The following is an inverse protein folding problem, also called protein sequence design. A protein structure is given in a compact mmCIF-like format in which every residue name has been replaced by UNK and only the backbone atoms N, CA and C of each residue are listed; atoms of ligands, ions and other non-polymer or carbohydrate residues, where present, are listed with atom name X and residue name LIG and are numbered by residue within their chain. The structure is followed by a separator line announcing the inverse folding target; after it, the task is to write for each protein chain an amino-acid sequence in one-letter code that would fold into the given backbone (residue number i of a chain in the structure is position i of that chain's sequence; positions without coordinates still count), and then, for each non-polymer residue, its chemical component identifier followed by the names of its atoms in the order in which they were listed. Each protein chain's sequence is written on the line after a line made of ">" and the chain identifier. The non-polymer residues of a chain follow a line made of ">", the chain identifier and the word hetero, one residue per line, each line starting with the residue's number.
data_IF_293010684883
#
_entry.id   IF_293010684883
#
_cell.length_a   1.000
_cell.length_b   1.000
_cell.length_c   1.000
_cell.angle_alpha   90.00
_cell.angle_beta   90.00
_cell.angle_gamma   90.00
#
_symmetry.space_group_name_H-M   'P 1'
#
loop_
_entity.id
_entity.type
_entity.pdbx_description
1 polymer ?
#
# COMPACT_ATOMS: atom_id res chain seq x y z
N UNK A 1 9.91 -56.86 -15.16
CA UNK A 1 9.93 -58.24 -14.40
C UNK A 1 8.86 -57.53 -12.97
N UNK A 2 8.00 -58.79 -13.14
CA UNK A 2 6.76 -58.85 -12.15
C UNK A 2 6.85 -59.85 -10.99
N UNK A 3 6.16 -59.31 -10.28
CA UNK A 3 5.89 -60.15 -9.27
C UNK A 3 5.51 -58.67 -7.93
N UNK A 4 3.99 -58.80 -7.79
CA UNK A 4 2.88 -59.69 -7.48
C UNK A 4 3.12 -60.21 -6.31
N UNK A 5 2.59 -59.94 -4.81
CA UNK A 5 1.83 -61.34 -4.11
C UNK A 5 0.51 -60.36 -3.83
N UNK A 6 -0.89 -61.21 -3.85
CA UNK A 6 -1.71 -60.25 -3.16
C UNK A 6 -2.22 -61.34 -1.88
N UNK A 7 -3.21 -61.26 -0.90
CA UNK A 7 -4.27 -61.97 -0.32
C UNK A 7 -4.67 -61.35 0.68
N UNK A 8 -5.83 -60.40 1.28
CA UNK A 8 -7.27 -61.42 1.24
C UNK A 8 -7.28 -62.02 2.26
N UNK A 9 -8.15 -61.73 3.52
CA UNK A 9 -9.76 -62.07 3.98
C UNK A 9 -10.29 -61.89 4.74
N UNK A 10 -12.05 -62.19 4.83
CA UNK A 10 -12.97 -61.15 5.31
C UNK A 10 -13.46 -60.96 6.98
N UNK A 11 -14.02 -59.98 7.25
CA UNK A 11 -15.19 -60.77 8.12
C UNK A 11 -16.00 -59.40 8.18
N UNK A 12 -17.52 -59.90 8.48
CA UNK A 12 -18.65 -58.77 8.18
C UNK A 12 -19.01 -58.50 9.90
N UNK A 13 -19.51 -57.39 10.89
CA UNK A 13 -20.21 -57.88 11.56
C UNK A 13 -21.34 -56.48 11.56
N UNK A 14 -22.86 -56.56 11.02
CA UNK A 14 -23.94 -56.09 11.64
C UNK A 14 -23.50 -55.70 12.75
N UNK A 15 -24.27 -54.07 13.19
CA UNK A 15 -24.41 -54.05 14.44
C UNK A 15 -25.80 -52.91 14.37
N UNK A 16 -27.21 -53.47 14.55
CA UNK A 16 -28.51 -52.40 14.84
C UNK A 16 -28.59 -51.32 14.86
N UNK A 17 -29.50 -50.65 14.43
CA UNK A 17 -29.95 -49.84 14.12
C UNK A 17 -30.71 -49.53 15.58
N UNK A 18 -30.79 -48.54 16.97
CA UNK A 18 -31.61 -49.07 17.57
C UNK A 18 -31.64 -47.72 17.67
N UNK A 19 -33.54 -47.41 17.46
CA UNK A 19 -34.03 -46.09 17.60
C UNK A 19 -33.74 -45.52 19.12
N UNK A 20 -33.50 -43.96 19.17
CA UNK A 20 -33.78 -42.95 20.57
C UNK A 20 -34.35 -41.97 20.12
N UNK A 21 -35.91 -42.22 20.05
CA UNK A 21 -37.04 -41.24 20.16
C UNK A 21 -36.43 -40.18 20.54
N UNK A 22 -35.78 -38.94 20.07
CA UNK A 22 -35.61 -37.61 19.87
C UNK A 22 -37.22 -36.44 20.22
N UNK A 23 -37.79 -36.54 21.48
CA UNK A 23 -38.93 -35.50 21.51
C UNK A 23 -38.84 -34.33 20.89
N UNK A 24 -39.61 -34.13 19.70
CA UNK A 24 -39.50 -32.60 19.61
C UNK A 24 -40.04 -31.68 20.33
N UNK A 25 -39.03 -30.81 20.51
CA UNK A 25 -39.83 -29.60 21.26
C UNK A 25 -40.41 -28.71 19.63
N UNK A 26 -41.29 -27.65 19.97
CA UNK A 26 -42.09 -26.82 19.30
C UNK A 26 -40.79 -26.23 18.60
N UNK A 27 -41.22 -25.99 16.80
CA UNK A 27 -40.61 -25.16 16.16
C UNK A 27 -40.71 -23.55 16.91
N UNK A 28 -40.18 -22.63 16.84
CA UNK A 28 -40.31 -21.29 17.00
C UNK A 28 -41.34 -20.95 15.25
N UNK A 29 -42.35 -20.37 15.96
CA UNK A 29 -42.79 -19.91 14.82
C UNK A 29 -41.86 -18.79 14.05
N UNK A 30 -41.74 -18.82 12.66
CA UNK A 30 -41.14 -17.92 12.13
C UNK A 30 -42.20 -16.70 11.66
N UNK A 31 -42.56 -15.63 12.53
CA UNK A 31 -43.47 -14.65 12.26
C UNK A 31 -43.20 -13.85 11.47
N UNK A 32 -43.39 -13.73 9.82
CA UNK A 32 -43.07 -12.98 8.65
C UNK A 32 -44.16 -11.93 9.14
N UNK A 33 -43.33 -10.86 9.08
CA UNK A 33 -43.80 -9.29 9.16
C UNK A 33 -42.58 -8.76 9.46
N UNK A 34 -42.32 -8.03 7.69
CA UNK A 34 -41.87 -6.82 7.11
C UNK A 34 -41.32 -6.45 7.86
N UNK A 35 -39.44 -5.72 7.90
CA UNK A 35 -39.21 -4.92 7.41
C UNK A 35 -38.60 -4.36 6.31
N UNK A 36 -39.22 -3.35 5.58
CA UNK A 36 -39.29 -2.84 4.59
C UNK A 36 -38.00 -2.21 5.10
N UNK A 37 -36.40 -2.06 4.90
CA UNK A 37 -35.74 -0.96 5.11
C UNK A 37 -34.30 -1.18 4.50
N UNK A 38 -33.89 -2.37 3.95
CA UNK A 38 -32.38 -3.09 3.23
C UNK A 38 -31.94 -2.28 1.89
N UNK A 39 -33.10 -1.59 1.43
CA UNK A 39 -32.44 -1.33 0.06
C UNK A 39 -31.59 0.37 -0.12
N UNK A 40 -31.87 1.32 1.19
CA UNK A 40 -31.52 2.60 0.90
C UNK A 40 -30.13 2.11 1.63
N UNK A 41 -29.59 1.37 2.36
CA UNK A 41 -28.54 0.98 2.69
C UNK A 41 -27.09 0.46 1.61
N UNK A 42 -27.59 -0.36 1.25
CA UNK A 42 -27.20 -1.18 0.34
C UNK A 42 -26.74 -0.19 -0.92
N UNK A 43 -27.41 0.80 -1.01
CA UNK A 43 -27.13 1.73 -2.25
C UNK A 43 -26.06 2.76 -1.50
N UNK A 44 -26.28 3.63 -0.71
CA UNK A 44 -25.44 4.36 0.18
C UNK A 44 -23.90 3.56 0.45
N UNK A 45 -23.75 2.61 1.54
CA UNK A 45 -22.64 1.68 1.05
C UNK A 45 -22.38 1.61 -0.25
N UNK A 46 -22.79 1.46 -1.02
CA UNK A 46 -21.99 0.94 -2.28
C UNK A 46 -21.72 2.53 -3.08
N UNK A 47 -22.48 3.39 -2.89
CA UNK A 47 -22.04 4.89 -3.51
C UNK A 47 -20.98 5.70 -2.52
N UNK A 48 -20.40 5.02 -1.12
CA UNK A 48 -19.65 5.44 -0.78
C UNK A 48 -18.16 4.31 -0.46
N UNK A 49 -18.66 3.04 -1.12
CA UNK A 49 -17.64 2.48 -1.26
C UNK A 49 -17.06 3.11 -2.93
N UNK A 50 -18.09 2.90 -3.83
CA UNK A 50 -17.41 3.59 -5.28
C UNK A 50 -17.14 4.84 -5.30
N UNK A 51 -17.48 6.00 -3.93
CA UNK A 51 -16.98 7.26 -3.66
C UNK A 51 -14.97 6.76 -2.93
N UNK A 52 -15.20 5.56 -2.22
CA UNK A 52 -14.05 5.35 -1.71
C UNK A 52 -13.20 4.55 -3.12
N UNK A 53 -13.78 4.16 -4.11
CA UNK A 53 -13.34 3.51 -5.32
C UNK A 53 -12.71 4.66 -6.25
N UNK A 54 -13.35 5.87 -5.92
CA UNK A 54 -12.91 7.00 -7.13
C UNK A 54 -12.71 8.01 -6.10
N UNK A 55 -12.30 7.73 -4.92
CA UNK A 55 -10.92 8.43 -4.56
C UNK A 55 -9.70 7.54 -4.79
N UNK A 56 -9.57 8.07 -6.75
CA UNK A 56 -9.05 7.26 -6.98
C UNK A 56 -7.64 7.56 -7.38
N UNK A 57 -6.86 6.87 -6.78
CA UNK A 57 -5.05 6.81 -6.74
C UNK A 57 -4.93 7.00 -8.55
N UNK A 58 -4.52 8.28 -8.71
CA UNK A 58 -4.17 8.46 -10.29
C UNK A 58 -3.34 7.25 -10.44
N UNK A 59 -3.51 7.26 -11.66
CA UNK A 59 -2.46 6.32 -12.52
C UNK A 59 -1.07 7.09 -11.91
N UNK A 60 -0.21 5.41 -12.08
CA UNK A 60 1.32 5.75 -12.30
C UNK A 60 1.79 6.60 -13.31
N UNK A 61 1.93 7.96 -13.32
CA UNK A 61 2.49 8.75 -14.60
C UNK A 61 3.82 9.41 -14.89
N UNK A 62 4.83 8.54 -15.41
CA UNK A 62 6.28 9.25 -15.22
C UNK A 62 6.17 10.60 -15.97
N UNK A 63 6.40 11.40 -15.97
CA UNK A 63 6.75 12.72 -16.36
C UNK A 63 8.38 12.75 -16.88
N UNK A 64 9.01 12.32 -16.00
CA UNK A 64 10.27 12.12 -16.45
C UNK A 64 11.00 11.73 -17.35
N UNK A 65 10.62 10.09 -17.71
CA UNK A 65 10.80 8.79 -18.17
C UNK A 65 12.26 8.66 -18.30
N UNK A 66 12.87 8.81 -17.30
CA UNK A 66 14.70 8.49 -17.02
C UNK A 66 14.57 7.66 -15.95
N UNK A 67 13.99 7.35 -15.22
CA UNK A 67 14.15 6.02 -14.22
C UNK A 67 15.17 6.42 -12.87
N UNK A 68 15.21 7.74 -12.49
CA UNK A 68 15.66 8.32 -11.52
C UNK A 68 14.43 8.19 -10.65
N UNK A 69 15.88 8.92 -9.45
CA UNK A 69 14.61 9.38 -8.16
C UNK A 69 13.50 9.71 -8.26
N UNK A 70 13.89 11.07 -9.06
CA UNK A 70 12.88 12.18 -9.14
C UNK A 70 11.74 11.99 -10.00
N UNK A 71 11.82 11.23 -11.18
CA UNK A 71 10.61 10.10 -11.64
C UNK A 71 9.81 9.22 -10.83
N UNK A 72 10.21 8.76 -9.97
CA UNK A 72 9.73 8.04 -9.48
C UNK A 72 9.02 8.69 -7.87
N UNK A 73 9.83 9.51 -7.83
CA UNK A 73 8.95 10.27 -6.23
C UNK A 73 8.25 10.97 -6.82
N UNK A 74 8.10 11.79 -8.22
CA UNK A 74 7.25 11.92 -8.82
C UNK A 74 5.58 11.56 -9.64
N UNK A 75 6.01 10.31 -9.83
CA UNK A 75 4.86 9.54 -10.58
C UNK A 75 4.18 9.12 -9.00
N UNK A 76 4.90 8.72 -8.19
CA UNK A 76 4.57 7.65 -7.44
C UNK A 76 3.72 8.38 -6.25
N UNK A 77 4.19 9.87 -6.15
CA UNK A 77 3.75 10.85 -5.49
C UNK A 77 2.01 11.24 -5.82
N UNK A 78 2.47 11.40 -7.11
CA UNK A 78 0.95 11.89 -8.06
C UNK A 78 -0.07 10.59 -7.65
N UNK A 79 0.39 9.61 -8.13
CA UNK A 79 -0.60 8.17 -7.92
C UNK A 79 -1.10 7.96 -6.23
N UNK A 80 -0.43 9.02 -5.53
CA UNK A 80 -1.63 8.93 -4.43
C UNK A 80 -1.74 9.85 -3.55
N UNK A 81 -1.57 10.90 -4.46
CA UNK A 81 -2.02 12.06 -4.34
C UNK A 81 -2.99 12.93 -5.62
N UNK A 82 -3.09 12.48 -6.53
CA UNK A 82 -3.61 13.00 -7.52
C UNK A 82 -2.21 14.31 -8.06
N UNK A 83 -1.14 14.79 -7.11
CA UNK A 83 -0.69 15.78 -7.58
C UNK A 83 0.69 15.81 -7.99
N UNK A 84 1.07 16.16 -9.25
CA UNK A 84 2.68 15.95 -9.42
C UNK A 84 3.40 17.74 -9.37
N UNK A 85 4.54 17.57 -9.13
CA UNK A 85 5.47 18.58 -8.77
C UNK A 85 5.05 19.38 -9.83
N UNK A 86 5.12 20.90 -9.70
CA UNK A 86 4.95 21.81 -11.04
C UNK A 86 6.69 21.96 -10.93
N UNK A 87 7.54 21.73 -10.51
CA UNK A 87 8.96 21.99 -11.22
C UNK A 87 9.51 20.54 -11.61
N UNK A 88 10.68 20.39 -12.68
CA UNK A 88 11.36 19.26 -13.29
C UNK A 88 12.93 19.66 -12.50
N UNK A 89 13.64 19.22 -11.87
CA UNK A 89 14.90 19.47 -11.58
C UNK A 89 15.47 18.52 -10.70
N UNK A 90 16.95 18.18 -10.77
CA UNK A 90 17.39 17.08 -9.43
C UNK A 90 16.62 17.67 -8.29
N UNK A 91 16.88 16.26 -7.47
CA UNK A 91 16.58 16.29 -6.29
C UNK A 91 17.07 17.52 -5.53
N UNK A 92 18.00 18.19 -4.94
CA UNK A 92 18.80 18.96 -4.38
C UNK A 92 17.87 20.36 -4.39
N UNK A 93 17.47 21.09 -5.61
CA UNK A 93 16.75 21.70 -5.44
C UNK A 93 15.25 21.75 -5.14
N UNK A 94 14.12 20.62 -4.52
CA UNK A 94 13.12 20.46 -4.69
C UNK A 94 12.67 20.81 -3.35
N UNK A 95 13.27 21.16 -1.99
CA UNK A 95 13.08 21.72 -1.03
C UNK A 95 12.82 23.15 -1.41
N UNK A 96 13.69 23.98 -2.43
CA UNK A 96 13.63 25.05 -2.11
C UNK A 96 12.42 25.62 -3.44
N UNK A 97 12.25 24.81 -4.49
CA UNK A 97 11.39 24.76 -5.59
C UNK A 97 9.74 25.19 -4.57
N UNK A 98 9.48 23.75 -4.01
CA UNK A 98 8.52 23.51 -2.86
C UNK A 98 8.31 24.57 -2.79
N UNK A 99 8.94 25.37 -1.81
CA UNK A 99 9.05 26.80 -1.30
C UNK A 99 8.62 27.95 -1.77
N UNK A 100 8.80 27.70 -3.10
CA UNK A 100 8.30 28.64 -4.81
C UNK A 100 7.33 28.39 -5.21
N UNK A 101 6.52 27.04 -5.26
CA UNK A 101 5.53 26.67 -5.85
C UNK A 101 4.19 27.57 -6.00
N UNK A 102 3.94 27.54 -4.34
CA UNK A 102 2.92 28.19 -4.14
C UNK A 102 1.89 26.21 -3.68
N UNK A 103 0.84 26.09 -2.77
CA UNK A 103 0.04 25.22 -2.37
C UNK A 103 0.76 24.14 -1.57
N UNK A 104 2.61 24.35 -2.06
CA UNK A 104 3.38 23.34 -1.28
C UNK A 104 3.80 23.91 0.27
N UNK A 105 3.91 22.46 0.98
CA UNK A 105 4.16 22.54 2.55
C UNK A 105 5.82 22.45 2.27
N UNK A 106 7.11 22.36 2.94
CA UNK A 106 7.86 21.86 3.55
C UNK A 106 8.25 22.05 5.38
N UNK A 107 8.26 20.71 5.74
CA UNK A 107 8.86 20.68 6.79
C UNK A 107 9.64 19.75 7.05
N UNK A 108 10.59 19.91 8.47
CA UNK A 108 11.00 18.70 8.91
C UNK A 108 10.85 17.58 9.52
N UNK A 109 9.71 17.86 10.27
CA UNK A 109 8.83 16.26 10.56
C UNK A 109 7.86 15.86 9.09
N UNK A 110 7.88 14.15 9.51
CA UNK A 110 7.60 13.70 8.24
C UNK A 110 5.96 13.11 8.32
N UNK A 111 5.09 13.41 7.12
CA UNK A 111 4.11 13.09 6.68
C UNK A 111 3.97 11.97 5.85
N UNK A 112 2.71 10.89 5.98
CA UNK A 112 2.08 10.00 4.89
C UNK A 112 0.74 10.36 4.45
N UNK A 113 1.34 10.43 2.62
CA UNK A 113 2.03 10.33 2.26
C UNK A 113 3.33 11.93 2.00
N UNK A 114 4.31 11.86 1.61
CA UNK A 114 4.95 12.86 1.48
C UNK A 114 6.23 12.69 0.79
N UNK A 115 6.98 13.62 0.15
CA UNK A 115 8.22 13.20 -0.61
C UNK A 115 9.07 13.79 0.67
N UNK A 116 10.38 12.46 0.89
CA UNK A 116 11.08 13.25 1.52
C UNK A 116 12.13 13.72 0.36
N UNK A 117 13.08 14.67 1.03
CA UNK A 117 14.03 15.33 0.45
C UNK A 117 15.68 15.48 0.96
N UNK A 118 16.49 14.65 0.42
CA UNK A 118 18.14 14.56 1.10
C UNK A 118 19.15 14.88 0.48
N UNK A 119 19.45 16.06 1.40
CA UNK A 119 20.83 17.02 0.54
C UNK A 119 21.57 16.00 0.29
N UNK A 120 22.65 17.08 -0.58
CA UNK A 120 23.38 16.34 -1.06
C UNK A 120 24.66 15.86 0.11
N UNK A 121 25.61 14.53 0.54
CA UNK A 121 26.40 13.97 1.45
C UNK A 121 25.34 14.00 2.51
N UNK A 122 24.13 13.74 2.54
CA UNK A 122 23.43 13.18 3.48
C UNK A 122 23.20 11.43 3.24
N UNK A 123 23.38 10.28 4.29
CA UNK A 123 22.67 9.29 4.12
C UNK A 123 23.15 8.57 3.23
N UNK A 124 24.30 8.93 2.12
CA UNK A 124 24.76 8.22 1.36
C UNK A 124 24.35 9.04 -0.05
N UNK A 125 24.10 10.22 0.14
CA UNK A 125 23.58 10.73 -1.39
C UNK A 125 24.16 11.39 -2.35
N UNK A 126 24.36 11.44 -3.35
CA UNK A 126 25.43 12.19 -4.12
C UNK A 126 25.21 13.41 -4.30
N UNK A 127 25.76 14.13 -5.14
CA UNK A 127 25.66 15.81 -5.57
C UNK A 127 24.25 16.44 -6.05
N UNK A 128 23.41 15.37 -7.11
CA UNK A 128 22.32 15.61 -7.16
C UNK A 128 21.44 15.58 -5.66
N UNK A 129 21.90 15.05 -4.86
CA UNK A 129 20.72 14.88 -3.54
C UNK A 129 19.85 13.12 -3.82
N UNK A 130 19.10 13.02 -3.22
CA UNK A 130 17.86 11.81 -3.70
C UNK A 130 16.64 12.62 -3.07
N UNK A 131 15.44 11.80 -3.81
CA UNK A 131 14.14 12.15 -3.13
C UNK A 131 13.45 10.55 -3.57
N UNK A 132 12.52 10.35 -2.64
CA UNK A 132 11.92 9.64 -2.18
C UNK A 132 10.01 9.68 -2.28
N UNK A 133 9.16 8.31 -2.04
CA UNK A 133 7.76 8.94 -1.64
C UNK A 133 8.11 8.11 -0.02
N UNK A 134 7.51 8.85 1.32
CA UNK A 134 6.97 8.36 2.67
C UNK A 134 6.24 7.31 2.56
N UNK A 135 6.37 6.26 2.73
CA UNK A 135 5.24 5.37 2.57
C UNK A 135 4.26 4.79 4.14
N UNK A 136 5.70 5.55 5.11
CA UNK A 136 4.98 5.02 7.00
C UNK A 136 6.42 5.86 7.09
N UNK A 137 6.02 6.37 8.41
CA UNK A 137 6.88 6.36 9.70
C UNK A 137 7.07 6.00 10.80
N UNK A 138 8.05 5.09 11.05
CA UNK A 138 8.61 4.26 11.84
C UNK A 138 8.79 4.64 13.59
N UNK A 139 8.42 3.84 13.86
CA UNK A 139 8.61 4.31 15.82
C UNK A 139 8.90 4.60 16.17
N UNK A 140 10.97 4.31 15.75
CA UNK A 140 11.67 5.27 15.83
C UNK A 140 12.30 6.80 15.16
N UNK A 141 11.64 7.02 14.45
CA UNK A 141 11.28 8.26 13.60
C UNK A 141 11.98 8.36 13.00
N UNK A 142 12.18 7.24 11.96
CA UNK A 142 12.69 6.85 10.49
C UNK A 142 11.67 6.88 9.48
N UNK A 143 11.72 6.76 8.28
CA UNK A 143 10.82 6.49 7.73
C UNK A 143 11.04 5.57 6.17
N UNK A 144 9.70 4.74 6.06
CA UNK A 144 9.66 3.68 5.07
C UNK A 144 9.45 4.58 4.00
N UNK A 145 10.31 4.36 2.74
CA UNK A 145 10.25 5.24 1.60
C UNK A 145 10.06 4.05 0.22
N UNK A 146 9.59 4.25 -0.93
CA UNK A 146 9.65 3.82 -1.64
C UNK A 146 11.10 4.80 -3.01
N UNK A 147 11.74 4.13 -3.67
CA UNK A 147 12.43 4.88 -4.40
C UNK A 147 12.84 4.12 -5.61
N UNK A 148 13.44 4.91 -6.61
CA UNK A 148 13.82 4.75 -7.81
C UNK A 148 15.76 5.28 -7.59
N UNK A 149 16.61 4.48 -8.09
CA UNK A 149 18.40 5.05 -8.36
C UNK A 149 18.82 5.28 -7.07
N UNK A 150 18.40 4.61 -5.91
CA UNK A 150 19.02 4.55 -4.20
C UNK A 150 18.49 2.96 -4.05
N UNK A 151 19.88 2.72 -3.91
CA UNK A 151 19.87 0.86 -3.42
C UNK A 151 19.80 0.84 -1.72
N UNK A 152 18.93 -0.46 -1.68
CA UNK A 152 18.55 -0.98 -0.22
C UNK A 152 19.05 -2.35 -0.34
N UNK A 153 19.84 -3.32 0.51
CA UNK A 153 20.62 -4.64 0.47
C UNK A 153 20.50 -5.10 -0.92
N UNK A 154 21.42 -4.20 -1.60
CA UNK A 154 21.66 -4.69 -2.99
C UNK A 154 20.49 -4.57 -4.13
N UNK A 155 19.37 -3.88 -3.75
CA UNK A 155 17.88 -3.82 -4.87
C UNK A 155 18.17 -2.00 -5.10
N UNK A 156 17.63 -1.97 -6.06
CA UNK A 156 17.71 -0.42 -6.58
C UNK A 156 18.32 -0.52 -7.99
N UNK A 157 18.96 0.54 -8.59
CA UNK A 157 19.26 1.29 -9.27
C UNK A 157 18.26 1.92 -10.38
N UNK A 158 18.53 2.36 -11.90
CA UNK A 158 17.34 3.28 -12.83
C UNK A 158 16.21 1.85 -13.05
N UNK A 159 15.38 1.93 -12.68
CA UNK A 159 13.60 2.31 -13.69
C UNK A 159 13.31 0.90 -12.68
N UNK A 160 14.45 0.56 -11.22
CA UNK A 160 13.93 -0.35 -10.34
C UNK A 160 13.67 0.07 -8.85
N UNK A 161 12.08 -0.12 -8.78
CA UNK A 161 12.03 0.13 -7.38
C UNK A 161 12.54 -1.01 -6.05
N UNK A 162 13.31 0.31 -5.26
CA UNK A 162 13.89 -0.23 -3.76
C UNK A 162 13.32 0.56 -2.81
N UNK A 163 13.22 -0.43 -1.50
CA UNK A 163 12.30 0.44 -0.62
C UNK A 163 13.42 -0.02 1.00
N UNK A 164 13.23 0.85 1.49
CA UNK A 164 14.12 1.13 2.84
C UNK A 164 13.82 2.39 3.92
N UNK A 165 14.52 2.23 4.71
CA UNK A 165 14.83 3.67 5.63
C UNK A 165 15.41 4.16 5.76
N UNK A 166 14.93 5.81 5.74
CA UNK A 166 16.09 6.99 5.94
C UNK A 166 15.87 7.70 6.94
N UNK A 167 16.71 8.18 7.60
CA UNK A 167 16.68 8.83 9.23
C UNK A 167 16.33 10.20 9.08
N UNK A 168 15.45 10.90 9.81
CA UNK A 168 14.77 12.20 9.70
C UNK A 168 16.16 13.24 10.30
N UNK A 169 15.85 14.54 10.37
CA UNK A 169 16.42 15.92 10.59
C UNK A 169 17.62 16.48 9.86
N UNK A 170 19.06 16.46 9.96
CA UNK A 170 20.00 17.27 9.40
C UNK A 170 19.79 16.95 7.85
N UNK A 171 19.75 17.82 6.99
CA UNK A 171 19.79 17.64 5.25
C UNK A 171 18.81 16.73 4.95
N UNK A 172 17.51 16.89 5.97
CA UNK A 172 16.46 15.97 5.39
C UNK A 172 15.27 16.67 5.51
N UNK A 173 14.25 17.35 4.30
CA UNK A 173 12.95 17.66 4.57
C UNK A 173 11.78 17.10 4.16
N UNK A 174 10.79 17.47 4.49
CA UNK A 174 9.13 16.51 3.69
C UNK A 174 8.96 17.70 2.64
N UNK A 175 8.18 17.17 1.70
CA UNK A 175 7.32 18.20 0.80
C UNK A 175 6.21 17.19 0.83
N UNK A 176 5.00 18.17 0.06
CA UNK A 176 4.04 17.99 0.01
C UNK A 176 2.53 19.30 -0.06
N UNK A 177 1.80 18.48 -1.19
CA UNK A 177 0.59 19.78 -1.70
C UNK A 177 -0.81 19.17 -0.44
#
# INVERSE_FOLDING_TARGET
>A
MVKVAALSCALLSTISLTEFSASALPAPSVDILSQESNQKNTTEVRTKLEGLINLASCSLDHRYNNGECTDWADARYYQLTCQHTTWMSDASSWTSNARSAGGWTVSSQPRVPSIIVIQPGYQGCGATGHVGVVERTNSDGSVYTSNWNFEFSGKGGLYTTSYGNFDTGSGVSFIWH
#
